data_IF_514836705022
#
_entry.id   IF_514836705022
#
_cell.length_a   1.000
_cell.length_b   1.000
_cell.length_c   1.000
_cell.angle_alpha   90.00
_cell.angle_beta   90.00
_cell.angle_gamma   90.00
#
_symmetry.space_group_name_H-M   'P 1'
#
loop_
_entity.id
_entity.type
_entity.pdbx_description
1 polymer ?
#
# COMPACT_ATOMS: atom_id res chain seq x y z
N UNK A 1 -16.22 -19.88 3.17
CA UNK A 1 -15.75 -20.22 1.86
C UNK A 1 -14.32 -19.54 1.14
N UNK A 2 -13.33 -20.11 0.45
CA UNK A 2 -12.77 -19.58 -0.07
C UNK A 2 -12.66 -18.71 -1.17
N UNK A 3 -13.16 -17.38 -1.22
CA UNK A 3 -13.38 -16.87 -2.52
C UNK A 3 -12.25 -16.65 -3.37
N UNK A 4 -12.49 -16.74 -4.67
CA UNK A 4 -11.93 -16.57 -5.85
C UNK A 4 -11.12 -14.83 -6.14
N UNK A 5 -10.56 -15.25 -6.86
CA UNK A 5 -9.56 -13.95 -7.61
C UNK A 5 -10.86 -13.21 -8.00
N UNK A 6 -11.90 -13.83 -9.24
CA UNK A 6 -12.69 -13.24 -10.29
C UNK A 6 -14.21 -13.01 -9.04
N UNK A 7 -13.77 -13.39 -8.25
CA UNK A 7 -15.02 -13.09 -6.75
C UNK A 7 -14.51 -12.16 -6.15
N UNK A 8 -13.34 -11.79 -5.82
CA UNK A 8 -13.16 -10.61 -5.20
C UNK A 8 -13.02 -9.26 -6.05
N UNK A 9 -12.90 -9.49 -7.57
CA UNK A 9 -12.79 -8.23 -8.59
C UNK A 9 -14.03 -8.19 -8.17
N UNK A 10 -15.31 -9.03 -8.53
CA UNK A 10 -16.28 -8.98 -8.98
C UNK A 10 -16.84 -7.99 -7.78
N UNK A 11 -16.79 -8.23 -6.17
CA UNK A 11 -16.89 -7.57 -4.99
C UNK A 11 -16.45 -6.18 -4.93
N UNK A 12 -15.03 -5.99 -5.75
CA UNK A 12 -14.53 -4.73 -5.57
C UNK A 12 -15.11 -3.81 -6.86
N UNK A 13 -15.39 -4.44 -8.08
CA UNK A 13 -16.66 -3.33 -8.72
C UNK A 13 -17.43 -3.15 -8.69
N UNK A 14 -18.37 -3.74 -8.03
CA UNK A 14 -19.76 -3.77 -6.83
C UNK A 14 -19.25 -2.33 -6.06
N UNK A 15 -18.17 -2.78 -4.95
CA UNK A 15 -17.90 -1.68 -4.16
C UNK A 15 -17.94 -0.50 -4.37
N UNK A 16 -17.43 -0.28 -5.51
CA UNK A 16 -16.63 0.83 -6.24
C UNK A 16 -17.52 1.43 -7.35
N UNK A 17 -18.37 0.77 -7.52
CA UNK A 17 -20.00 1.22 -8.51
C UNK A 17 -20.28 2.61 -8.21
N UNK A 18 -20.10 3.53 -8.82
CA UNK A 18 -20.46 4.92 -8.38
C UNK A 18 -19.76 5.81 -7.47
N UNK A 19 -18.62 5.42 -6.90
CA UNK A 19 -18.18 5.84 -5.94
C UNK A 19 -16.46 5.82 -6.09
N UNK A 20 -15.75 5.69 -6.97
CA UNK A 20 -14.75 6.05 -7.81
C UNK A 20 -13.89 7.32 -7.67
N UNK A 21 -14.70 8.84 -7.56
CA UNK A 21 -14.13 9.60 -7.29
C UNK A 21 -13.61 10.37 -6.47
N UNK A 22 -13.52 9.45 -5.37
CA UNK A 22 -13.19 9.91 -4.13
C UNK A 22 -11.33 9.05 -3.86
N UNK A 23 -11.82 7.26 -4.42
CA UNK A 23 -10.62 7.01 -4.31
C UNK A 23 -9.18 7.17 -5.04
N UNK A 24 -9.88 7.44 -6.88
CA UNK A 24 -9.06 8.06 -7.42
C UNK A 24 -8.85 9.45 -6.96
N UNK A 25 -9.46 10.40 -6.39
CA UNK A 25 -8.93 11.59 -5.51
C UNK A 25 -7.93 11.05 -4.38
N UNK A 26 -7.69 10.30 -4.32
CA UNK A 26 -7.25 9.85 -2.81
C UNK A 26 -5.25 9.17 -3.50
N UNK A 27 -5.69 8.63 -4.71
CA UNK A 27 -4.78 7.85 -5.41
C UNK A 27 -4.02 9.21 -5.76
N UNK A 28 -4.63 10.10 -6.63
CA UNK A 28 -3.65 10.81 -7.20
C UNK A 28 -3.40 11.88 -6.26
N UNK A 29 -3.79 12.45 -4.73
CA UNK A 29 -3.26 13.23 -3.89
C UNK A 29 -2.01 12.27 -3.64
N UNK A 30 -2.03 10.93 -3.44
CA UNK A 30 -0.81 10.26 -2.64
C UNK A 30 0.45 10.27 -3.64
N UNK A 31 0.18 9.91 -5.05
CA UNK A 31 1.05 10.33 -6.23
C UNK A 31 1.66 11.28 -6.36
N UNK A 32 0.91 13.07 -6.18
CA UNK A 32 1.40 14.29 -5.95
C UNK A 32 2.57 14.17 -5.40
N UNK A 33 1.90 14.14 -3.70
CA UNK A 33 2.95 13.82 -2.59
C UNK A 33 3.96 13.48 -2.65
N UNK A 34 3.73 12.02 -3.14
CA UNK A 34 5.47 11.17 -3.46
C UNK A 34 6.43 11.55 -4.43
N UNK A 35 5.59 11.98 -5.45
CA UNK A 35 6.89 12.91 -6.80
C UNK A 35 7.47 14.32 -5.70
N UNK A 36 6.17 14.83 -5.32
CA UNK A 36 7.11 16.18 -4.81
C UNK A 36 8.04 15.96 -3.42
N UNK A 37 7.66 14.47 -2.93
CA UNK A 37 8.91 14.70 -1.69
C UNK A 37 10.37 14.03 -2.73
N UNK A 38 9.94 13.10 -3.58
CA UNK A 38 11.22 12.78 -3.85
C UNK A 38 12.04 13.74 -4.74
N UNK A 39 11.24 14.46 -5.65
CA UNK A 39 11.64 15.80 -6.58
C UNK A 39 12.41 16.64 -5.69
N UNK A 40 11.37 16.89 -3.98
CA UNK A 40 12.38 17.68 -3.12
C UNK A 40 13.81 17.17 -2.71
N UNK A 41 13.74 15.74 -2.55
CA UNK A 41 15.20 15.21 -2.18
C UNK A 41 16.26 15.20 -2.78
N UNK A 42 15.97 15.03 -4.47
CA UNK A 42 16.84 15.24 -5.21
C UNK A 42 17.53 16.56 -5.45
N UNK A 43 16.44 17.57 -5.13
CA UNK A 43 16.71 19.18 -5.11
C UNK A 43 17.73 19.51 -4.12
N UNK A 44 17.32 18.58 -2.90
CA UNK A 44 18.17 19.00 -1.43
C UNK A 44 19.14 18.24 -1.64
N UNK A 45 19.62 16.96 -2.19
CA UNK A 45 20.49 16.73 -1.82
C UNK A 45 21.22 15.63 -2.96
N UNK A 46 21.09 15.67 -4.23
CA UNK A 46 20.95 15.32 -5.06
C UNK A 46 22.81 16.19 -5.32
N UNK A 47 23.59 14.91 -5.74
CA UNK A 47 24.88 15.00 -6.84
C UNK A 47 25.69 13.69 -6.29
N UNK A 48 27.13 13.62 -6.64
CA UNK A 48 27.58 12.59 -7.39
C UNK A 48 28.78 12.46 -6.46
N UNK A 49 28.81 13.30 -5.46
CA UNK A 49 29.43 12.66 -4.17
C UNK A 49 29.21 11.77 -3.50
N UNK A 50 30.28 10.83 -2.53
CA UNK A 50 29.87 10.09 -1.25
C UNK A 50 28.99 10.49 -0.45
N UNK A 51 28.93 11.53 0.25
CA UNK A 51 28.13 12.31 0.96
C UNK A 51 26.72 12.73 0.17
N UNK A 52 26.49 13.28 -0.72
CA UNK A 52 25.30 14.00 -1.44
C UNK A 52 24.78 12.28 -1.55
N UNK A 53 24.80 11.50 -1.67
CA UNK A 53 24.07 9.80 -2.17
C UNK A 53 23.81 9.59 -0.71
N UNK A 54 24.64 9.28 0.23
CA UNK A 54 24.34 8.63 1.69
C UNK A 54 23.26 9.54 2.18
N UNK A 55 23.70 10.63 1.93
CA UNK A 55 22.06 11.75 2.47
C UNK A 55 20.97 11.75 1.55
N UNK A 56 20.62 11.67 0.62
CA UNK A 56 19.85 11.42 -0.56
C UNK A 56 18.87 10.43 -0.06
N UNK A 57 19.90 9.02 0.25
CA UNK A 57 19.27 7.88 0.63
C UNK A 57 18.48 7.68 1.79
N UNK A 58 19.19 8.07 2.90
CA UNK A 58 18.66 8.86 4.17
C UNK A 58 17.43 9.66 4.09
N UNK A 59 17.45 10.21 3.40
CA UNK A 59 16.19 10.97 2.74
C UNK A 59 14.99 9.90 1.94
N UNK A 60 15.34 9.58 1.24
CA UNK A 60 14.88 8.22 0.58
C UNK A 60 14.32 7.16 1.56
N UNK A 61 14.79 7.29 2.55
CA UNK A 61 14.49 5.70 3.74
C UNK A 61 13.05 7.04 4.32
N UNK A 62 13.29 7.81 4.85
CA UNK A 62 12.22 9.11 5.64
C UNK A 62 11.56 9.55 4.58
N UNK A 63 11.03 9.82 3.73
CA UNK A 63 10.10 9.72 2.70
C UNK A 63 9.42 8.52 2.59
N UNK A 64 10.33 7.27 2.57
CA UNK A 64 9.36 6.17 2.73
C UNK A 64 8.37 5.92 3.30
N UNK A 65 8.90 6.15 4.79
CA UNK A 65 8.30 5.75 6.23
C UNK A 65 6.91 6.66 6.01
N UNK A 66 7.16 7.84 5.77
CA UNK A 66 6.22 9.04 5.39
C UNK A 66 5.12 8.73 4.54
N UNK A 67 5.76 8.28 3.52
CA UNK A 67 4.75 7.56 2.40
C UNK A 67 3.67 6.11 2.95
N UNK A 68 4.61 5.66 3.89
CA UNK A 68 4.10 4.53 4.17
C UNK A 68 2.89 4.84 5.26
N UNK A 69 2.63 5.94 5.95
CA UNK A 69 1.61 6.47 6.83
C UNK A 69 0.73 6.31 5.91
N UNK A 70 0.66 7.70 4.53
CA UNK A 70 0.08 8.12 4.00
C UNK A 70 -1.56 6.83 3.02
N UNK A 71 -0.34 5.94 2.79
CA UNK A 71 -0.41 4.33 1.94
C UNK A 71 -1.50 3.77 2.81
N UNK A 72 -1.25 3.71 4.08
CA UNK A 72 -1.88 2.96 5.05
C UNK A 72 -3.35 3.85 5.61
N UNK A 73 -2.97 5.30 5.36
CA UNK A 73 -4.65 6.11 5.32
C UNK A 73 -5.43 5.81 3.76
N UNK A 74 -4.66 5.60 3.01
CA UNK A 74 -5.39 5.36 1.50
C UNK A 74 -6.02 3.54 1.62
N UNK A 75 -5.32 2.76 2.28
CA UNK A 75 -5.76 1.64 2.89
C UNK A 75 -7.05 1.85 3.87
N UNK A 76 -7.16 2.30 4.39
CA UNK A 76 -8.30 2.32 5.82
C UNK A 76 -9.65 3.48 4.73
N UNK A 77 -8.97 4.07 3.63
CA UNK A 77 -10.26 4.64 3.11
C UNK A 77 -11.26 3.42 2.12
N UNK A 78 -9.82 2.31 1.53
CA UNK A 78 -10.76 1.46 1.15
C UNK A 78 -11.42 0.49 2.11
N UNK A 79 -10.88 0.49 3.08
CA UNK A 79 -11.44 -0.49 4.40
C UNK A 79 -12.86 0.13 4.39
N UNK A 80 -12.66 1.01 5.18
CA UNK A 80 -14.63 2.08 4.83
C UNK A 80 -15.31 2.13 3.68
N UNK A 81 -14.71 2.19 2.84
CA UNK A 81 -15.62 2.38 1.14
C UNK A 81 -16.39 0.31 1.42
N UNK A 82 -15.37 -0.32 1.49
CA UNK A 82 -15.98 -1.86 1.03
C UNK A 82 -16.49 -2.38 2.15
N UNK A 83 -16.86 -1.92 3.68
CA UNK A 83 -17.04 -1.72 4.32
C UNK A 83 -18.62 -1.32 4.64
N UNK A 84 -19.20 -0.49 3.42
CA UNK A 84 -20.25 0.65 3.23
C UNK A 84 -20.13 1.21 4.97
N UNK A 85 -18.84 1.97 4.93
CA UNK A 85 -19.06 2.94 6.35
C UNK A 85 -18.57 4.53 5.27
N UNK A 86 -18.99 5.44 6.32
CA UNK A 86 -18.36 6.65 5.72
C UNK A 86 -16.94 6.87 5.43
N UNK A 87 -16.42 7.21 4.26
CA UNK A 87 -15.21 7.53 3.89
C UNK A 87 -14.96 8.84 3.00
N UNK A 88 -14.05 9.59 3.36
CA UNK A 88 -13.60 11.05 2.71
C UNK A 88 -12.20 11.03 2.40
N UNK A 89 -11.95 11.67 1.51
CA UNK A 89 -10.53 12.03 0.70
C UNK A 89 -9.62 12.32 1.67
N UNK A 90 -9.91 12.91 2.53
CA UNK A 90 -8.91 13.44 4.08
C UNK A 90 -8.78 12.04 5.27
N UNK A 91 -9.37 10.79 5.05
CA UNK A 91 -9.05 10.12 5.64
C UNK A 91 -7.83 9.67 5.04
N UNK A 92 -7.22 9.90 3.85
CA UNK A 92 -5.53 9.42 3.94
C UNK A 92 -4.36 9.82 4.84
N UNK A 93 -5.12 11.09 5.48
CA UNK A 93 -3.95 11.51 6.59
C UNK A 93 -4.57 11.07 8.06
N UNK A 94 -5.61 9.94 8.03
CA UNK A 94 -5.95 9.71 9.02
C UNK A 94 -4.51 8.66 10.36
N UNK A 95 -3.69 8.25 9.42
CA UNK A 95 -3.09 7.34 9.99
C UNK A 95 -1.98 7.81 10.48
N UNK A 96 -1.82 9.74 10.46
CA UNK A 96 -1.06 10.68 11.42
C UNK A 96 -1.38 10.49 12.59
N UNK A 97 -2.78 10.98 12.64
CA UNK A 97 -3.58 10.89 14.22
C UNK A 97 -3.66 9.86 14.91
N UNK A 98 -3.49 8.44 14.20
CA UNK A 98 -3.79 6.95 15.02
C UNK A 98 -2.83 6.07 15.07
N UNK A 99 -1.71 6.51 15.94
CA UNK A 99 -0.70 5.67 15.90
C UNK A 99 0.32 5.65 14.90
N UNK A 100 0.75 6.19 14.14
CA UNK A 100 1.80 6.05 12.93
C UNK A 100 3.24 5.83 13.23
N UNK A 101 3.36 5.74 14.76
CA UNK A 101 4.38 5.22 14.95
C UNK A 101 4.80 2.89 14.38
N UNK A 102 3.73 2.36 15.08
CA UNK A 102 3.73 1.52 14.54
C UNK A 102 3.23 1.03 13.23
N UNK A 103 2.58 1.83 12.14
CA UNK A 103 2.84 2.07 10.73
C UNK A 103 3.94 1.82 10.02
N UNK A 104 4.80 2.96 10.90
CA UNK A 104 6.30 3.35 10.38
C UNK A 104 7.36 1.86 10.94
N UNK A 105 7.35 1.39 12.12
CA UNK A 105 7.99 0.69 12.82
C UNK A 105 7.60 -0.46 11.78
N UNK A 106 6.49 -1.05 11.40
CA UNK A 106 5.92 -2.17 10.51
C UNK A 106 6.96 -1.80 9.07
N UNK A 107 6.22 -1.12 8.72
CA UNK A 107 7.02 -0.53 7.25
C UNK A 107 8.42 -0.44 6.92
N UNK A 108 9.18 0.09 8.39
CA UNK A 108 10.59 0.11 8.39
C UNK A 108 11.28 -1.56 8.42
N UNK A 109 10.44 -2.05 9.10
CA UNK A 109 10.93 -3.64 9.09
C UNK A 109 10.79 -4.41 7.92
N UNK A 110 9.61 -3.77 7.15
CA UNK A 110 9.97 -4.84 5.86
C UNK A 110 10.71 -4.19 4.64
N UNK A 111 11.00 -3.30 4.87
CA UNK A 111 12.06 -2.24 4.14
C UNK A 111 13.36 -2.76 3.91
N UNK A 112 13.85 -3.39 5.30
CA UNK A 112 15.23 -3.85 5.54
C UNK A 112 15.83 -4.91 4.46
N UNK A 113 15.30 -6.03 4.29
CA UNK A 113 15.71 -6.29 3.55
C UNK A 113 15.81 -6.43 2.19
N UNK A 114 14.91 -5.64 0.90
CA UNK A 114 15.30 -4.58 0.25
C UNK A 114 16.38 -3.79 0.16
N UNK A 115 16.20 -3.20 1.56
CA UNK A 115 17.71 -2.38 1.36
C UNK A 115 19.42 -3.12 1.14
N UNK A 116 19.16 -3.95 1.84
CA UNK A 116 20.22 -5.17 1.86
C UNK A 116 21.02 -5.11 0.56
N UNK A 117 20.23 -5.82 -0.23
CA UNK A 117 20.02 -6.55 -1.87
C UNK A 117 20.46 -5.33 -2.54
N UNK A 118 20.00 -4.19 -2.36
CA UNK A 118 20.33 -2.49 -3.19
C UNK A 118 21.21 -2.22 -3.11
N UNK A 119 22.10 -2.22 -1.83
CA UNK A 119 23.86 -2.07 -1.75
C UNK A 119 24.81 -1.95 -2.94
N UNK A 120 24.71 -3.06 -3.46
CA UNK A 120 25.98 -3.10 -4.53
C UNK A 120 25.04 -2.43 -5.75
N UNK A 121 23.79 -1.95 -6.23
CA UNK A 121 23.72 -0.93 -7.16
C UNK A 121 24.27 0.08 -6.61
N UNK A 122 24.11 1.15 -5.57
CA UNK A 122 24.80 2.42 -5.62
C UNK A 122 26.13 2.16 -5.55
N UNK A 123 26.78 1.11 -5.47
CA UNK A 123 28.70 1.04 -5.89
C UNK A 123 28.27 0.87 -6.92
N UNK A 124 27.67 0.05 -7.74
CA UNK A 124 27.78 0.11 -9.01
C UNK A 124 27.32 1.65 -9.90
N UNK A 125 26.39 2.52 -9.69
CA UNK A 125 26.19 3.80 -9.74
C UNK A 125 27.11 5.04 -9.27
N UNK A 126 27.96 4.61 -8.55
CA UNK A 126 29.25 5.55 -7.99
C UNK A 126 30.10 5.15 -9.47
N UNK A 127 30.34 3.99 -9.39
CA UNK A 127 31.43 3.55 -10.60
C UNK A 127 31.08 4.53 -11.92
N UNK A 128 29.88 4.44 -12.21
CA UNK A 128 29.46 5.34 -13.37
C UNK A 128 29.35 6.90 -13.21
N UNK A 129 28.73 7.05 -12.28
CA UNK A 129 29.42 8.79 -11.86
C UNK A 129 30.95 9.00 -11.97
N UNK A 130 31.89 8.38 -11.64
CA UNK A 130 32.98 8.73 -11.08
C UNK A 130 33.58 8.23 -12.86
N UNK A 131 32.96 7.21 -13.75
CA UNK A 131 33.60 7.04 -14.86
C UNK A 131 33.13 6.91 -15.63
N UNK A 132 32.31 8.09 -16.61
CA UNK A 132 31.22 8.11 -17.53
C UNK A 132 31.52 7.20 -18.77
N UNK A 133 32.74 7.35 -19.08
CA UNK A 133 33.37 6.14 -20.15
C UNK A 133 32.63 4.93 -19.85
N UNK A 134 32.54 4.11 -18.62
CA UNK A 134 32.19 3.15 -18.27
C UNK A 134 30.61 2.58 -18.68
N UNK A 135 29.96 3.50 -18.66
CA UNK A 135 28.24 3.60 -19.25
C UNK A 135 28.17 2.48 -19.91
N UNK A 136 29.13 2.28 -20.99
CA UNK A 136 28.68 1.25 -22.05
C UNK A 136 29.13 -0.29 -21.79
N UNK A 137 30.09 -0.28 -20.60
CA UNK A 137 30.40 -2.10 -19.46
C UNK A 137 29.20 -2.84 -19.48
N UNK A 138 29.42 -3.77 -20.03
CA UNK A 138 28.20 -4.78 -20.20
C UNK A 138 28.07 -4.89 -18.69
N UNK A 139 29.20 -5.59 -18.03
CA UNK A 139 28.94 -6.30 -16.77
C UNK A 139 28.62 -5.47 -15.74
N UNK A 140 28.82 -4.03 -15.70
CA UNK A 140 28.13 -3.17 -14.98
C UNK A 140 26.90 -3.03 -14.99
N UNK A 141 26.28 -2.57 -16.53
CA UNK A 141 24.96 -2.91 -16.71
C UNK A 141 23.91 -3.68 -16.26
N UNK A 142 24.78 -5.27 -16.58
CA UNK A 142 23.97 -6.16 -15.87
C UNK A 142 24.00 -6.55 -14.15
N UNK A 143 25.34 -5.82 -13.74
CA UNK A 143 25.07 -5.83 -12.30
C UNK A 143 23.61 -4.88 -11.70
N UNK A 144 23.55 -3.45 -12.03
CA UNK A 144 22.82 -2.61 -12.13
C UNK A 144 21.45 -3.50 -12.59
N UNK A 145 21.41 -4.15 -13.31
CA UNK A 145 20.04 -4.93 -13.89
C UNK A 145 19.92 -5.66 -12.93
N UNK A 146 20.61 -6.81 -12.50
CA UNK A 146 20.46 -7.72 -11.75
C UNK A 146 20.51 -7.67 -10.87
N UNK A 147 20.72 -6.27 -9.91
CA UNK A 147 20.35 -6.14 -8.38
C UNK A 147 18.94 -5.02 -8.07
N UNK A 148 18.55 -3.94 -9.18
CA UNK A 148 17.35 -3.62 -9.13
C UNK A 148 16.45 -4.71 -9.60
N UNK A 149 16.55 -5.44 -10.12
CA UNK A 149 15.31 -6.68 -10.22
C UNK A 149 15.29 -7.78 -9.15
N UNK A 150 16.25 -7.96 -8.40
CA UNK A 150 16.56 -8.35 -7.29
C UNK A 150 16.08 -8.10 -6.17
N UNK A 151 16.24 -6.50 -6.15
CA UNK A 151 15.56 -5.70 -5.01
C UNK A 151 13.73 -5.93 -4.83
N UNK A 152 13.73 -5.87 -6.24
CA UNK A 152 12.43 -5.56 -6.60
C UNK A 152 11.59 -7.38 -6.60
N UNK A 153 12.29 -7.94 -6.74
CA UNK A 153 11.75 -9.71 -6.36
C UNK A 153 11.74 -9.86 -4.56
N UNK A 154 12.78 -8.99 -4.00
CA UNK A 154 12.90 -9.17 -2.50
C UNK A 154 11.55 -8.40 -2.09
N UNK A 155 11.51 -7.53 -2.48
CA UNK A 155 10.42 -6.51 -1.95
C UNK A 155 8.63 -6.95 -2.22
N UNK A 156 8.62 -7.40 -3.68
CA UNK A 156 7.46 -8.49 -3.69
C UNK A 156 7.02 -9.64 -2.54
N UNK A 157 8.36 -10.57 -2.75
CA UNK A 157 8.67 -11.63 -1.59
C UNK A 157 7.99 -11.08 -0.54
N UNK A 158 8.31 -10.08 0.52
CA UNK A 158 7.91 -9.62 1.64
C UNK A 158 6.96 -8.83 2.00
N UNK A 159 6.62 -8.46 0.50
CA UNK A 159 4.86 -8.01 0.80
C UNK A 159 4.31 -9.08 0.59
N UNK A 160 4.11 -10.27 -0.51
CA UNK A 160 3.73 -11.69 -0.07
C UNK A 160 3.69 -12.40 1.31
N UNK A 161 4.34 -12.05 2.28
CA UNK A 161 4.58 -12.31 3.25
C UNK A 161 3.88 -11.29 4.81
N UNK A 162 3.89 -10.46 3.91
CA UNK A 162 3.44 -8.94 5.31
C UNK A 162 2.71 -8.35 4.67
N UNK A 163 1.38 -8.63 3.73
CA UNK A 163 0.93 -8.06 2.74
C UNK A 163 -0.84 -7.33 4.08
N UNK A 164 -0.73 -8.67 4.88
CA UNK A 164 -1.73 -8.20 5.93
C UNK A 164 -1.47 -7.18 7.62
N UNK A 165 -0.22 -7.10 7.60
CA UNK A 165 0.10 -6.62 8.78
C UNK A 165 -0.84 -5.21 8.80
N UNK A 166 -0.49 -3.82 7.82
CA UNK A 166 -0.74 -2.69 7.98
C UNK A 166 -2.60 -2.50 7.78
N UNK A 167 -3.54 -4.05 7.41
CA UNK A 167 -4.72 -3.70 7.63
C UNK A 167 -5.12 -4.11 9.46
N UNK A 168 -4.41 -5.07 9.47
CA UNK A 168 -4.01 -5.74 10.91
C UNK A 168 -3.91 -4.45 12.00
N UNK A 169 -3.01 -3.79 11.82
CA UNK A 169 -2.93 -2.59 12.66
C UNK A 169 -3.78 -1.01 12.63
N UNK A 170 -4.28 -1.30 11.15
CA UNK A 170 -5.87 -0.60 11.24
C UNK A 170 -7.00 -0.93 11.83
N UNK A 171 -7.17 -2.09 12.17
CA UNK A 171 -8.80 -2.29 12.49
C UNK A 171 -8.27 -2.55 13.61
N UNK A 172 -7.20 -2.92 14.29
CA UNK A 172 -6.31 -3.07 15.76
C UNK A 172 -5.80 -2.56 16.47
N UNK A 173 -6.38 -1.15 17.16
CA UNK A 173 -5.26 -0.28 17.79
C UNK A 173 -4.28 -0.51 19.29
N UNK A 174 -4.83 -1.93 19.23
CA UNK A 174 -3.98 -2.10 20.78
C UNK A 174 -2.60 -3.16 20.07
N UNK A 175 -2.52 -3.29 18.93
CA UNK A 175 -1.64 -4.20 17.86
C UNK A 175 -0.35 -3.92 17.90
N UNK A 176 1.08 -4.39 18.33
CA UNK A 176 2.32 -4.03 18.09
C UNK A 176 2.65 -4.04 16.66
N UNK A 177 3.56 -3.38 16.05
CA UNK A 177 3.96 -3.41 15.00
C UNK A 177 4.72 -4.92 14.56
N UNK A 178 5.20 -5.73 15.61
CA UNK A 178 6.13 -6.93 15.02
C UNK A 178 5.18 -8.12 15.53
N UNK A 179 3.71 -7.74 16.15
CA UNK A 179 2.95 -8.43 16.79
C UNK A 179 1.91 -9.38 15.37
N UNK A 180 1.52 -7.63 14.47
CA UNK A 180 0.93 -7.74 13.28
C UNK A 180 1.63 -8.69 12.39
N UNK A 181 3.25 -8.21 12.11
CA UNK A 181 3.65 -8.75 11.12
C UNK A 181 3.66 -10.31 11.06
N UNK A 182 4.06 -10.59 12.78
CA UNK A 182 4.00 -12.48 13.20
C UNK A 182 2.46 -13.07 13.09
N UNK A 183 1.40 -12.07 12.93
CA UNK A 183 0.16 -13.16 12.41
C UNK A 183 -0.10 -12.53 11.18
N UNK A 184 0.34 -11.72 10.45
CA UNK A 184 -0.10 -11.30 9.32
C UNK A 184 0.67 -12.53 8.27
N UNK A 185 2.19 -12.65 8.59
CA UNK A 185 3.27 -14.32 8.37
C UNK A 185 2.32 -15.31 8.69
N UNK A 186 1.25 -15.90 9.57
CA UNK A 186 0.70 -17.07 10.43
C UNK A 186 -0.44 -16.79 9.12
N UNK A 187 -1.51 -15.75 9.35
CA UNK A 187 -2.53 -15.87 8.35
C UNK A 187 -2.61 -16.16 6.92
N UNK A 188 -1.68 -15.38 6.55
CA UNK A 188 -0.96 -15.75 4.97
C UNK A 188 -0.60 -16.94 4.82
N UNK A 189 0.18 -17.93 5.78
CA UNK A 189 0.40 -19.22 5.35
C UNK A 189 -0.87 -19.93 5.00
N UNK A 190 -0.76 -20.32 3.47
CA UNK A 190 -2.02 -21.03 2.68
C UNK A 190 -3.07 -20.29 2.00
N UNK A 191 -2.37 -18.69 1.76
CA UNK A 191 -3.45 -18.01 0.80
C UNK A 191 -2.21 -17.09 0.28
N UNK A 192 -1.26 -17.21 0.61
CA UNK A 192 0.45 -16.94 -0.43
C UNK A 192 -0.14 -16.48 -2.17
N UNK A 193 -0.33 -18.00 -2.44
CA UNK A 193 -0.09 -18.49 -3.76
C UNK A 193 -1.74 -17.48 -4.57
N UNK A 194 -2.71 -17.53 -3.68
CA UNK A 194 -3.99 -16.59 -3.84
C UNK A 194 -3.85 -15.26 -4.18
N UNK A 195 -3.22 -14.45 -3.18
CA UNK A 195 -2.47 -13.34 -3.09
C UNK A 195 -1.85 -12.82 -4.38
N UNK A 196 -0.62 -13.66 -4.90
CA UNK A 196 -0.02 -13.65 -5.67
C UNK A 196 -0.39 -13.43 -7.03
N UNK A 197 -1.49 -14.66 -7.23
CA UNK A 197 -2.23 -15.25 -8.19
C UNK A 197 -3.31 -13.43 -8.65
N UNK A 198 -3.56 -12.90 -7.41
CA UNK A 198 -4.54 -11.45 -7.52
C UNK A 198 -3.54 -10.59 -7.77
N UNK A 199 -2.23 -10.63 -7.60
CA UNK A 199 -1.58 -9.33 -8.19
C UNK A 199 -0.95 -9.51 -9.46
N UNK A 200 -0.51 -11.00 -9.35
CA UNK A 200 -0.54 -10.86 -10.93
C UNK A 200 -1.47 -11.02 -12.43
N UNK A 201 -2.74 -11.23 -12.00
CA UNK A 201 -3.93 -10.76 -12.69
C UNK A 201 -4.24 -9.34 -12.75
N UNK A 202 -3.40 -8.45 -11.90
CA UNK A 202 -3.94 -7.25 -12.38
C UNK A 202 -2.70 -6.67 -13.38
N UNK A 203 -1.28 -7.37 -13.20
CA UNK A 203 -0.46 -6.97 -14.44
C UNK A 203 -0.43 -6.20 -15.55
N UNK A 204 -1.52 -7.05 -16.11
CA UNK A 204 -1.90 -6.54 -17.93
C UNK A 204 -2.39 -5.45 -17.70
N UNK A 205 -3.44 -5.14 -16.80
CA UNK A 205 -3.99 -3.84 -16.32
C UNK A 205 -3.07 -2.99 -16.02
N UNK A 206 -2.09 -3.04 -15.39
CA UNK A 206 -0.73 -1.91 -14.90
C UNK A 206 0.07 -1.65 -16.64
N UNK A 207 0.36 -3.00 -17.01
CA UNK A 207 1.18 -3.02 -18.40
C UNK A 207 0.51 -1.83 -19.20
N UNK A 208 -1.33 -1.90 -19.88
CA UNK A 208 -2.25 -1.36 -20.43
C UNK A 208 -2.32 0.59 -19.97
N UNK A 209 -1.70 0.56 -18.62
CA UNK A 209 -1.77 1.97 -17.75
C UNK A 209 -0.43 2.59 -18.73
N UNK A 210 0.44 1.58 -18.36
CA UNK A 210 1.78 2.39 -18.92
C UNK A 210 1.85 2.97 -20.61
N UNK A 211 0.85 2.30 -21.54
CA UNK A 211 1.11 3.18 -22.63
C UNK A 211 -0.57 4.22 -22.44
N UNK A 212 -0.86 4.73 -21.82
CA UNK A 212 -2.02 5.66 -21.35
C UNK A 212 -1.21 6.86 -20.56
N UNK A 213 0.32 6.61 -20.56
CA UNK A 213 1.01 7.61 -20.04
C UNK A 213 0.64 7.72 -18.34
N UNK A 214 0.81 6.49 -17.64
CA UNK A 214 -0.10 6.50 -16.17
C UNK A 214 -1.37 6.46 -16.15
N UNK A 215 -2.46 7.21 -17.11
CA UNK A 215 -3.75 8.09 -16.89
C UNK A 215 -4.28 6.68 -16.03
N UNK A 216 -4.58 5.55 -16.86
CA UNK A 216 -5.12 4.27 -16.35
C UNK A 216 -4.76 3.82 -15.17
N UNK A 217 -3.70 4.11 -14.64
CA UNK A 217 -3.73 3.65 -13.14
C UNK A 217 -4.73 4.47 -12.37
N UNK A 218 -5.28 5.32 -12.67
CA UNK A 218 -6.27 6.48 -11.65
C UNK A 218 -7.71 5.31 -11.41
N UNK A 219 -7.72 4.51 -12.23
CA UNK A 219 -9.15 3.77 -12.40
C UNK A 219 -8.66 1.89 -11.88
N UNK A 220 -7.37 1.43 -12.23
CA UNK A 220 -6.51 0.21 -11.66
C UNK A 220 -6.00 0.11 -10.44
N UNK A 221 -5.75 1.45 -9.99
CA UNK A 221 -5.70 1.41 -8.25
C UNK A 221 -6.50 0.95 -7.39
N UNK A 222 -7.13 2.22 -7.36
CA UNK A 222 -8.85 1.62 -6.43
C UNK A 222 -9.20 0.49 -6.78
N UNK A 223 -9.11 -0.12 -8.25
CA UNK A 223 -9.70 -1.30 -8.00
C UNK A 223 -8.96 -2.40 -7.79
N UNK A 224 -7.44 -2.23 -7.58
CA UNK A 224 -6.49 -3.29 -7.15
C UNK A 224 -6.64 -3.18 -5.50
N UNK A 225 -6.97 -1.63 -5.32
CA UNK A 225 -6.61 -2.14 -3.79
C UNK A 225 -8.13 -2.24 -2.90
N UNK A 226 -9.26 -2.15 -3.69
CA UNK A 226 -10.70 -2.85 -3.37
C UNK A 226 -10.70 -4.11 -3.30
N UNK A 227 -9.68 -4.91 -4.39
CA UNK A 227 -9.55 -6.38 -4.52
C UNK A 227 -8.59 -6.68 -3.69
N UNK A 228 -7.77 -6.24 -3.46
CA UNK A 228 -6.91 -6.19 -1.51
C UNK A 228 -7.63 -6.55 -0.43
N UNK A 229 -8.57 -5.46 -0.50
CA UNK A 229 -9.47 -5.47 0.83
C UNK A 229 -10.35 -6.66 1.29
N UNK A 230 -11.05 -6.77 0.00
CA UNK A 230 -11.95 -8.18 -0.15
C UNK A 230 -10.67 -9.78 0.17
N UNK A 231 -9.82 -9.36 -0.31
CA UNK A 231 -8.83 -10.69 0.07
C UNK A 231 -8.71 -10.55 1.57
N UNK A 232 -8.35 -9.21 2.09
CA UNK A 232 -8.15 -9.15 3.92
C UNK A 232 -9.60 -9.62 4.24
N UNK A 233 -10.74 -8.96 4.37
CA UNK A 233 -11.49 -9.40 4.45
C UNK A 233 -12.53 -10.76 4.72
N UNK A 234 -11.79 -11.55 3.54
CA UNK A 234 -11.98 -13.49 3.60
C UNK A 234 -11.11 -13.79 4.42
N UNK A 235 -9.97 -13.50 4.56
CA UNK A 235 -8.54 -13.85 5.38
C UNK A 235 -9.32 -13.33 6.64
N UNK A 236 -9.94 -12.82 6.87
CA UNK A 236 -10.21 -12.75 8.70
C UNK A 236 -11.79 -13.57 8.93
N UNK A 237 -12.33 -13.49 7.95
CA UNK A 237 -13.69 -14.28 7.90
C UNK A 237 -14.55 -13.50 8.13
N UNK A 238 -14.57 -11.92 7.89
CA UNK A 238 -15.35 -10.82 8.01
C UNK A 238 -16.84 -10.63 6.97
N UNK A 239 -16.18 -11.89 6.02
CA UNK A 239 -17.25 -11.63 5.08
C UNK A 239 -18.40 -12.97 5.08
N UNK A 240 -17.78 -13.51 5.85
CA UNK A 240 -18.50 -14.94 6.10
C UNK A 240 -19.65 -14.88 7.50
N UNK A 241 -19.14 -13.37 8.10
CA UNK A 241 -19.99 -12.76 9.33
C UNK A 241 -21.08 -12.93 8.56
N UNK A 242 -22.47 -12.55 9.30
CA UNK A 242 -23.94 -12.15 9.28
C UNK A 242 -23.71 -10.71 9.66
N UNK A 243 -23.82 -9.98 8.23
CA UNK A 243 -23.87 -8.52 8.60
C UNK A 243 -24.80 -8.27 9.99
N UNK A 244 -24.49 -8.21 10.97
CA UNK A 244 -25.08 -7.06 12.46
C UNK A 244 -25.61 -5.72 11.84
N UNK A 245 -27.08 -6.22 10.90
CA UNK A 245 -27.84 -4.81 10.94
C UNK A 245 -27.99 -4.44 12.44
N UNK A 246 -27.10 -3.33 12.63
CA UNK A 246 -26.85 -2.54 13.44
C UNK A 246 -27.87 -1.17 13.04
N UNK A 247 -29.19 -1.69 13.64
CA UNK A 247 -30.26 -1.14 13.68
C UNK A 247 -29.99 0.48 14.16
N UNK A 248 -29.41 0.73 13.42
CA UNK A 248 -29.90 2.60 13.70
C UNK A 248 -30.90 3.13 13.89
N UNK A 249 -31.51 2.87 15.67
CA UNK A 249 -32.62 3.22 16.35
C UNK A 249 -32.42 4.54 16.15
N UNK A 250 -33.87 5.11 14.58
CA UNK A 250 -33.96 6.20 14.88
C UNK A 250 -34.90 6.51 16.09
N UNK A 251 -34.55 7.06 17.29
CA UNK A 251 -34.83 7.79 17.83
C UNK A 251 -35.99 9.08 17.34
N UNK A 252 -37.30 8.65 16.75
CA UNK A 252 -37.80 9.95 16.74
C UNK A 252 -38.00 10.77 18.06
N UNK A 253 -38.14 12.23 17.74
CA UNK A 253 -38.05 12.71 18.90
C UNK A 253 -39.44 13.34 19.03
N UNK A 254 -40.55 12.26 19.25
CA UNK A 254 -41.79 12.73 19.59
C UNK A 254 -42.95 11.29 20.52
N UNK A 255 -42.53 11.79 21.76
CA UNK A 255 -42.50 11.15 23.27
C UNK A 255 -44.47 10.16 23.01
N UNK A 256 -44.63 9.26 23.26
CA UNK A 256 -45.61 8.31 23.59
C UNK A 256 -46.61 9.33 24.00
N UNK A 257 -47.47 9.51 23.63
CA UNK A 257 -49.25 10.63 24.47
C UNK A 257 -50.11 9.35 24.50
N UNK A 258 -49.79 8.24 25.84
CA UNK A 258 -50.65 7.25 25.72
C UNK A 258 -50.35 7.41 27.14
N UNK A 259 -50.62 8.04 28.36
CA UNK A 259 -51.09 8.74 29.76
C UNK A 259 -51.37 9.74 30.28
N UNK A 260 -52.81 9.84 29.90
CA UNK A 260 -53.73 10.77 30.74
C UNK A 260 -55.38 10.38 30.94
N UNK A 261 -55.79 9.90 31.49
CA UNK A 261 -56.74 9.61 32.07
C UNK A 261 -57.78 10.78 32.10
#
# INVERSE_FOLDING_TARGET
MKRTSAQLKQSARMALNGKYGTPMAGFLLLAVIAVSLYMLSTALFGGYSISTMVMEQIFTIVISLILSVFSAGFFKLHLNLCRNQPFRAGDIAYAFSHHPDRIIISAFLQSIPGFIVQVPLYAALMTYYQHPERMTNLSLNLIMLGTTLAGSLVNLFVKLLFFLSIPMLLDNPELGALDSLRESFRLLKGHRGRLLYIELSFLGMLVLSVFSCYIGLLWVVPYMTATQVFFYLDVTGELDEPVQETHAEYQTPYGNYNDIG
#
